data_IF_773146422147
#
_entry.id   IF_773146422147
#
_cell.length_a   1.000
_cell.length_b   1.000
_cell.length_c   1.000
_cell.angle_alpha   90.00
_cell.angle_beta   90.00
_cell.angle_gamma   90.00
#
_symmetry.space_group_name_H-M   'P 1'
#
loop_
_entity.id
_entity.type
_entity.pdbx_description
1 polymer ?
#
# COMPACT_ATOMS: atom_id res chain seq x y z
N UNK A 1 15.09 -6.45 -3.43
CA UNK A 1 14.31 -6.13 -4.74
C UNK A 1 12.49 -5.43 -4.14
N UNK A 2 12.28 -5.53 -3.36
CA UNK A 2 10.82 -5.11 -2.39
C UNK A 2 10.31 -4.10 -3.17
N UNK A 3 10.88 -2.90 -2.33
CA UNK A 3 10.04 -1.63 -2.70
C UNK A 3 11.06 -0.86 -3.58
N UNK A 4 12.18 -1.31 -4.38
CA UNK A 4 12.78 -0.01 -5.14
C UNK A 4 11.96 1.00 -6.18
N UNK A 5 10.83 -0.08 -6.77
CA UNK A 5 10.43 0.27 -7.89
C UNK A 5 9.33 1.70 -7.23
N UNK A 6 8.72 1.45 -6.07
CA UNK A 6 7.93 2.42 -5.14
C UNK A 6 8.87 3.69 -4.55
N UNK A 7 10.35 3.58 -4.38
CA UNK A 7 11.00 4.38 -4.01
C UNK A 7 11.17 5.33 -4.90
N UNK A 8 12.02 4.81 -6.27
CA UNK A 8 11.72 5.68 -7.55
C UNK A 8 10.42 6.50 -7.71
N UNK A 9 8.99 5.92 -8.11
CA UNK A 9 7.80 6.39 -8.93
C UNK A 9 7.40 7.41 -7.73
N UNK A 10 7.49 6.91 -6.34
CA UNK A 10 6.26 8.02 -5.43
C UNK A 10 6.69 9.68 -5.64
N UNK A 11 8.23 9.53 -5.35
CA UNK A 11 8.80 11.30 -5.09
C UNK A 11 8.69 11.68 -6.09
N UNK A 12 8.91 11.29 -7.59
CA UNK A 12 8.18 11.97 -9.10
C UNK A 12 6.78 12.22 -9.00
N UNK A 13 5.94 10.90 -8.61
CA UNK A 13 4.65 11.18 -8.48
C UNK A 13 4.27 12.57 -8.05
N UNK A 14 4.44 12.68 -6.71
CA UNK A 14 3.99 13.42 -6.12
C UNK A 14 4.66 14.63 -6.34
N UNK A 15 5.70 14.79 -7.09
CA UNK A 15 6.29 15.92 -7.82
C UNK A 15 5.39 16.84 -8.83
N UNK A 16 4.48 16.03 -9.56
CA UNK A 16 3.44 15.60 -10.58
C UNK A 16 2.24 16.51 -9.82
N UNK A 17 1.94 16.95 -8.89
CA UNK A 17 0.81 17.17 -7.65
C UNK A 17 0.91 18.46 -7.49
N UNK A 18 0.36 19.76 -7.19
CA UNK A 18 0.01 20.54 -7.14
C UNK A 18 0.52 20.59 -5.33
N UNK A 19 1.13 21.79 -5.42
CA UNK A 19 2.12 21.58 -3.78
C UNK A 19 0.85 21.86 -2.84
N UNK A 20 -0.46 22.27 -2.85
CA UNK A 20 -1.48 22.64 -2.11
C UNK A 20 -2.27 21.53 -2.04
N UNK A 21 -2.42 20.81 -2.51
CA UNK A 21 -3.01 19.07 -2.94
C UNK A 21 -2.17 17.88 -2.39
N UNK A 22 -0.97 17.83 -1.93
CA UNK A 22 0.01 17.07 -2.29
C UNK A 22 -0.63 16.41 -0.25
N UNK A 23 -0.59 14.91 -0.68
CA UNK A 23 -0.85 14.36 0.93
C UNK A 23 0.60 14.56 1.66
N UNK A 24 0.43 14.41 3.17
CA UNK A 24 1.58 14.22 3.73
C UNK A 24 1.99 12.85 4.06
N UNK A 25 3.32 12.21 3.96
CA UNK A 25 3.69 10.97 3.36
C UNK A 25 4.83 10.81 4.66
N UNK A 26 4.82 9.42 4.72
CA UNK A 26 5.59 8.67 5.91
C UNK A 26 5.71 7.67 4.82
N UNK A 27 7.07 7.63 4.39
CA UNK A 27 7.80 6.92 3.51
C UNK A 27 8.63 5.55 3.87
N UNK A 28 8.27 4.29 4.12
CA UNK A 28 9.78 3.67 4.72
C UNK A 28 10.71 2.85 3.67
N UNK A 29 11.57 2.92 3.46
CA UNK A 29 12.47 3.08 2.25
C UNK A 29 12.84 1.39 2.37
N UNK A 30 13.23 1.07 3.81
CA UNK A 30 13.68 -0.31 3.99
C UNK A 30 15.42 0.87 4.52
N UNK A 31 16.42 -0.09 5.30
CA UNK A 31 17.70 0.30 5.90
C UNK A 31 18.72 0.76 4.66
N UNK A 32 19.03 0.30 3.84
CA UNK A 32 19.82 0.38 2.57
C UNK A 32 19.67 1.69 1.60
N UNK A 33 18.39 2.40 1.37
CA UNK A 33 17.65 2.85 0.71
C UNK A 33 16.90 4.63 0.76
N UNK A 34 17.57 4.72 3.05
CA UNK A 34 17.27 5.96 3.14
C UNK A 34 17.38 7.24 2.56
N UNK A 35 19.30 7.28 2.63
CA UNK A 35 19.51 8.55 1.98
C UNK A 35 19.49 8.10 0.51
N UNK A 36 19.41 7.32 -0.38
CA UNK A 36 18.40 7.72 -1.76
C UNK A 36 17.41 8.17 -1.74
N UNK A 37 16.50 7.53 -0.93
CA UNK A 37 14.80 8.05 -1.10
C UNK A 37 14.77 9.73 -0.70
N UNK A 38 15.75 9.95 0.53
CA UNK A 38 15.61 11.49 0.83
C UNK A 38 16.49 12.11 -0.22
N UNK A 39 17.34 12.10 -1.10
CA UNK A 39 17.89 12.91 -2.14
C UNK A 39 16.95 12.76 -3.00
N UNK A 40 15.99 11.66 -3.34
CA UNK A 40 14.87 11.41 -4.18
C UNK A 40 13.84 12.47 -4.14
N UNK A 41 13.38 12.87 -2.62
CA UNK A 41 12.50 13.74 -2.41
C UNK A 41 12.61 15.21 -2.51
N UNK A 42 14.16 15.36 -1.84
CA UNK A 42 15.01 17.16 -2.11
C UNK A 42 14.53 17.30 -3.56
N UNK A 43 15.23 16.15 -4.80
CA UNK A 43 15.47 16.52 -5.94
C UNK A 43 13.74 16.54 -6.86
N UNK A 44 13.27 16.19 -5.85
CA UNK A 44 11.42 16.41 -6.24
C UNK A 44 10.93 17.73 -5.82
N UNK A 45 11.34 18.18 -5.16
CA UNK A 45 11.25 19.39 -4.01
C UNK A 45 9.62 19.24 -2.97
N UNK A 46 9.51 17.56 -2.79
CA UNK A 46 8.62 17.03 -1.84
C UNK A 46 9.10 17.13 -0.31
N UNK A 47 7.96 17.64 0.61
CA UNK A 47 8.27 17.16 1.38
C UNK A 47 8.00 15.85 2.38
N UNK A 48 8.59 14.75 2.50
CA UNK A 48 8.37 14.12 3.15
C UNK A 48 8.82 13.13 4.81
N UNK A 49 8.34 12.46 5.58
CA UNK A 49 9.34 11.68 6.07
C UNK A 49 9.66 10.62 5.97
N UNK A 50 10.98 10.27 5.28
CA UNK A 50 11.63 9.27 5.26
C UNK A 50 12.45 8.87 6.35
N UNK A 51 12.00 7.23 6.63
CA UNK A 51 12.28 6.03 7.93
C UNK A 51 13.00 4.78 7.32
N UNK A 52 13.25 4.59 7.89
CA UNK A 52 14.09 3.04 7.56
C UNK A 52 13.08 2.12 7.88
N UNK A 53 12.76 1.91 8.48
CA UNK A 53 11.58 0.57 9.07
C UNK A 53 10.72 1.41 10.01
N UNK A 54 9.04 1.36 10.28
CA UNK A 54 8.25 1.60 11.02
C UNK A 54 7.90 0.88 11.68
N UNK A 55 8.20 0.58 13.19
CA UNK A 55 8.39 0.16 14.14
C UNK A 55 6.92 -0.28 14.81
N UNK A 56 6.08 0.30 15.00
CA UNK A 56 4.26 0.52 15.08
C UNK A 56 3.69 0.58 13.81
N UNK A 57 3.24 -0.47 13.21
CA UNK A 57 2.85 -0.15 11.47
C UNK A 57 0.66 -0.24 11.72
N UNK A 58 0.76 -1.10 13.42
CA UNK A 58 -1.12 -0.67 13.85
C UNK A 58 -1.30 0.56 13.48
N UNK A 59 0.27 1.68 14.02
CA UNK A 59 -0.65 2.88 14.70
C UNK A 59 -0.21 3.56 13.21
N UNK A 60 0.84 3.50 12.51
CA UNK A 60 0.84 3.71 10.86
C UNK A 60 -0.39 3.87 10.05
N UNK A 61 -1.04 2.19 9.62
CA UNK A 61 -2.41 2.28 9.80
C UNK A 61 -3.45 3.04 9.99
N UNK A 62 -3.53 3.15 11.30
CA UNK A 62 -4.61 3.84 11.79
C UNK A 62 -4.84 5.71 11.46
N UNK A 63 -3.09 5.87 11.17
CA UNK A 63 -2.95 7.56 11.11
C UNK A 63 -3.22 7.28 9.56
N UNK A 64 -3.03 6.32 9.08
CA UNK A 64 -3.26 6.97 6.92
C UNK A 64 -4.48 6.71 6.58
N UNK A 65 -4.57 7.65 5.65
CA UNK A 65 -5.76 7.68 4.98
C UNK A 65 -5.74 7.32 3.85
N UNK A 66 -4.60 6.85 3.25
CA UNK A 66 -4.09 5.81 1.92
C UNK A 66 -2.88 5.10 1.88
N UNK A 67 -2.59 3.70 2.40
CA UNK A 67 -1.32 3.19 1.79
C UNK A 67 -1.08 2.91 0.44
N UNK A 68 0.53 2.97 -0.30
CA UNK A 68 0.72 2.37 -1.28
C UNK A 68 1.72 1.36 -0.94
N UNK A 69 1.75 0.12 -1.32
CA UNK A 69 2.45 -0.86 -0.72
C UNK A 69 2.15 -2.21 -1.74
N UNK A 70 3.26 -3.30 -1.86
CA UNK A 70 3.08 -4.73 -2.37
C UNK A 70 2.00 -5.25 -2.29
N UNK A 71 1.62 -6.43 -2.50
CA UNK A 71 0.09 -6.77 -1.98
C UNK A 71 0.68 -8.36 -1.95
N UNK A 72 1.37 -8.74 -0.34
CA UNK A 72 1.88 -9.38 0.04
C UNK A 72 0.76 -10.06 0.79
N UNK A 73 0.10 -11.70 0.48
CA UNK A 73 -0.92 -11.72 2.08
C UNK A 73 -0.46 -11.49 3.23
N UNK A 74 0.29 -11.34 3.94
CA UNK A 74 0.54 -10.62 5.37
C UNK A 74 0.05 -9.16 5.47
N UNK A 75 0.49 -8.72 4.06
CA UNK A 75 -0.01 -6.79 4.14
C UNK A 75 -1.19 -7.34 3.88
N UNK A 76 -1.97 -8.11 2.72
CA UNK A 76 -3.25 -7.44 2.99
C UNK A 76 -3.82 -8.16 4.46
N UNK A 77 -3.74 -8.80 5.07
CA UNK A 77 -4.05 -9.76 6.02
C UNK A 77 -4.22 -7.78 7.08
N UNK A 78 -3.44 -7.52 7.52
CA UNK A 78 -2.56 -6.37 8.04
C UNK A 78 -3.95 -5.06 7.49
N UNK A 79 -3.63 -5.02 6.06
CA UNK A 79 -4.47 -3.70 6.10
C UNK A 79 -6.09 -3.83 6.01
N UNK A 80 -6.80 -4.76 5.81
CA UNK A 80 -8.18 -5.82 5.88
C UNK A 80 -8.59 -5.55 7.32
N UNK A 81 -7.97 -6.07 8.36
CA UNK A 81 -7.48 -6.07 10.57
C UNK A 81 -7.82 -4.61 10.09
N UNK A 82 -7.01 -3.62 9.59
CA UNK A 82 -6.61 -1.94 10.02
C UNK A 82 -8.16 -1.69 9.38
N UNK A 83 -8.37 -2.11 8.31
CA UNK A 83 -9.46 -1.01 7.52
C UNK A 83 -8.88 -0.09 6.84
N UNK A 84 -7.69 0.15 6.14
CA UNK A 84 -7.35 1.37 5.31
C UNK A 84 -7.36 1.15 3.96
N UNK A 85 -7.43 2.34 3.27
CA UNK A 85 -7.23 2.00 1.90
C UNK A 85 -6.35 1.76 1.24
N UNK A 86 -6.07 0.81 0.14
CA UNK A 86 -4.89 1.24 0.03
C UNK A 86 -4.45 0.82 -2.04
N UNK A 87 -3.58 1.60 -2.41
CA UNK A 87 -2.86 1.13 -3.86
C UNK A 87 -1.88 0.27 -3.88
N UNK A 88 -2.12 -1.33 -4.52
CA UNK A 88 -1.99 -2.71 -4.43
C UNK A 88 -1.18 -2.35 -5.30
N UNK A 89 0.33 -2.31 -5.86
CA UNK A 89 1.53 -2.53 -6.66
C UNK A 89 1.97 -3.77 -6.72
N UNK A 90 1.41 -4.82 -6.93
CA UNK A 90 1.83 -6.18 -7.16
C UNK A 90 3.41 -6.22 -7.51
N UNK A 91 4.56 -7.46 -6.94
CA UNK A 91 5.89 -7.25 -7.60
C UNK A 91 5.35 -8.34 -8.86
N UNK A 92 6.30 -7.56 -10.14
CA UNK A 92 6.52 -8.80 -10.77
C UNK A 92 7.66 -9.83 -10.89
N UNK A 93 7.15 -11.08 -10.38
CA UNK A 93 8.25 -11.99 -10.08
C UNK A 93 7.75 -13.21 -10.97
N UNK A 94 8.72 -13.47 -11.90
CA UNK A 94 8.54 -14.97 -13.14
C UNK A 94 8.02 -15.84 -12.20
N UNK A 95 8.12 -16.20 -11.12
CA UNK A 95 7.71 -17.37 -10.88
C UNK A 95 6.43 -17.47 -9.94
N UNK A 96 5.65 -16.62 -9.52
CA UNK A 96 4.17 -16.45 -8.64
C UNK A 96 3.63 -15.47 -9.27
N UNK A 97 2.33 -15.23 -9.13
CA UNK A 97 1.79 -14.76 -9.49
C UNK A 97 0.63 -14.88 -8.49
N UNK A 98 0.76 -14.79 -7.29
CA UNK A 98 0.18 -14.49 -6.08
C UNK A 98 -0.31 -13.15 -5.44
N UNK A 99 0.98 -12.12 -5.69
CA UNK A 99 0.68 -10.83 -5.22
C UNK A 99 -0.40 -9.96 -6.43
N UNK A 100 -0.27 -10.61 -7.99
CA UNK A 100 -1.12 -9.86 -8.32
C UNK A 100 -2.72 -10.59 -8.53
N UNK A 101 -2.29 -11.86 -7.86
CA UNK A 101 -3.96 -12.65 -7.73
C UNK A 101 -4.61 -11.55 -6.31
N UNK A 102 -3.72 -11.27 -5.08
CA UNK A 102 -3.90 -10.92 -3.97
C UNK A 102 -4.04 -9.30 -4.42
N UNK A 103 -3.93 -8.25 -4.99
CA UNK A 103 -4.52 -7.20 -5.48
C UNK A 103 -5.86 -7.22 -6.32
N UNK A 104 -5.97 -7.94 -7.08
CA UNK A 104 -6.65 -8.13 -7.64
C UNK A 104 -8.47 -8.26 -6.89
N UNK A 105 -7.49 -9.16 -6.10
CA UNK A 105 -9.09 -9.98 -5.28
C UNK A 105 -9.68 -8.69 -4.30
N UNK A 106 -8.82 -8.00 -3.78
CA UNK A 106 -8.73 -6.38 -3.18
C UNK A 106 -9.86 -5.84 -3.89
N UNK A 107 -9.36 -5.31 -5.15
CA UNK A 107 -9.64 -4.45 -6.25
C UNK A 107 -11.23 -4.70 -6.64
N UNK A 108 -11.66 -6.32 -6.27
CA UNK A 108 -12.96 -6.99 -7.03
C UNK A 108 -13.74 -6.27 -6.01
N UNK A 109 -13.15 -6.62 -4.38
CA UNK A 109 -14.07 -6.17 -3.18
C UNK A 109 -14.16 -4.44 -3.33
N UNK A 110 -13.17 -4.34 -4.06
CA UNK A 110 -13.55 -2.23 -3.97
C UNK A 110 -12.84 -2.30 -2.60
N UNK A 111 -11.86 -3.05 -1.93
CA UNK A 111 -11.01 -2.91 -0.56
C UNK A 111 -9.40 -2.07 -0.90
N UNK A 112 -9.23 -2.03 -2.35
CA UNK A 112 -8.43 -1.35 -3.16
C UNK A 112 -7.73 -1.02 -4.58
N UNK A 113 -7.06 -0.23 -4.87
CA UNK A 113 -6.99 0.64 -5.99
C UNK A 113 -5.67 -0.96 -6.26
N UNK A 114 -5.86 -1.68 -7.33
CA UNK A 114 -4.50 -2.15 -8.48
C UNK A 114 -3.77 -1.84 -9.54
N UNK A 115 -2.90 -0.99 -8.86
CA UNK A 115 -1.65 -0.74 -10.21
C UNK A 115 -0.74 -1.25 -10.49
N UNK A 116 -0.58 -2.10 -11.61
CA UNK A 116 0.41 -3.58 -12.02
C UNK A 116 1.68 -2.33 -12.12
N UNK A 117 2.77 -3.28 -11.75
CA UNK A 117 4.14 -2.32 -11.44
C UNK A 117 4.65 -2.30 -12.79
N UNK A 118 3.76 -2.78 -13.99
CA UNK A 118 4.48 -2.76 -15.53
C UNK A 118 4.13 -1.44 -16.36
N UNK A 119 2.50 -0.97 -15.34
CA UNK A 119 1.35 0.70 -15.81
C UNK A 119 2.28 1.64 -14.80
N UNK A 120 2.87 1.22 -13.81
CA UNK A 120 2.97 2.40 -12.88
C UNK A 120 4.51 2.73 -13.27
N UNK A 121 4.14 4.19 -13.55
CA UNK A 121 5.43 5.56 -13.55
C UNK A 121 4.58 6.81 -13.34
N UNK A 122 5.94 7.96 -12.90
CA UNK A 122 5.08 8.50 -12.03
C UNK A 122 3.93 9.54 -12.24
N UNK A 123 3.74 9.61 -13.69
CA UNK A 123 2.46 10.23 -14.56
C UNK A 123 0.86 9.24 -13.90
N UNK A 124 1.16 8.20 -14.11
CA UNK A 124 0.08 6.97 -13.91
C UNK A 124 -0.72 6.85 -12.59
N UNK A 125 0.93 7.07 -11.37
CA UNK A 125 0.51 7.11 -10.26
C UNK A 125 -0.24 8.57 -9.68
N UNK A 126 0.22 9.61 -9.71
CA UNK A 126 0.00 10.91 -10.23
C UNK A 126 -1.28 11.34 -10.22
N UNK A 127 -1.98 10.44 -11.52
CA UNK A 127 -3.52 10.45 -11.91
C UNK A 127 -3.91 9.67 -10.80
N UNK A 128 -3.83 8.34 -10.49
CA UNK A 128 -4.60 7.81 -9.46
C UNK A 128 -4.50 8.43 -8.11
N UNK A 129 -3.74 8.95 -7.60
CA UNK A 129 -3.54 9.71 -6.25
C UNK A 129 -4.57 11.10 -6.42
N UNK A 130 -4.28 11.59 -7.41
CA UNK A 130 -5.44 12.75 -7.41
C UNK A 130 -7.32 12.50 -8.10
N UNK A 131 -7.11 11.34 -8.10
CA UNK A 131 -8.90 10.39 -8.32
C UNK A 131 -9.16 10.39 -6.95
N UNK A 132 -8.35 9.74 -6.07
CA UNK A 132 -8.71 9.27 -4.57
C UNK A 132 -8.83 10.30 -3.89
N UNK A 133 -10.02 10.99 -3.67
CA UNK A 133 -10.95 11.40 -2.57
C UNK A 133 -10.52 11.03 -1.41
N UNK A 134 -10.54 11.93 -0.29
CA UNK A 134 -11.27 11.15 0.83
C UNK A 134 -12.40 10.32 1.34
N UNK A 135 -13.61 10.34 0.72
CA UNK A 135 -15.00 10.15 0.70
C UNK A 135 -13.87 8.31 -0.17
N UNK A 136 -13.61 8.63 -1.15
CA UNK A 136 -13.47 7.30 -1.98
C UNK A 136 -12.45 6.63 -1.18
N UNK A 137 -11.28 7.03 -0.16
CA UNK A 137 -10.58 6.27 0.48
C UNK A 137 -11.04 5.49 1.75
N UNK A 138 -12.26 6.59 1.87
CA UNK A 138 -13.07 6.09 3.22
C UNK A 138 -14.17 4.82 2.71
N UNK A 139 -14.60 5.05 1.57
CA UNK A 139 -15.52 3.92 0.98
C UNK A 139 -14.35 2.36 1.07
N UNK A 140 -13.61 3.09 0.37
CA UNK A 140 -12.17 1.99 0.15
C UNK A 140 -11.73 1.11 1.54
N UNK A 141 -11.36 1.93 2.80
CA UNK A 141 -11.28 1.63 3.96
C UNK A 141 -12.48 0.67 4.73
N UNK A 142 -13.66 1.04 4.22
CA UNK A 142 -14.99 0.33 4.78
C UNK A 142 -14.86 -1.08 4.14
N UNK A 143 -14.67 -1.24 2.89
CA UNK A 143 -14.75 -2.25 1.82
C UNK A 143 -13.90 -3.32 2.45
N UNK A 144 -12.34 -2.92 2.49
CA UNK A 144 -11.11 -3.23 2.94
C UNK A 144 -11.57 -3.87 4.61
N UNK A 145 -12.31 -3.18 5.50
CA UNK A 145 -12.11 -4.09 6.97
C UNK A 145 -13.34 -5.13 6.45
N UNK A 146 -14.50 -4.92 5.86
CA UNK A 146 -15.31 -5.89 5.51
C UNK A 146 -15.22 -7.16 5.12
N UNK A 147 -13.79 -7.31 3.78
CA UNK A 147 -13.09 -8.08 3.48
C UNK A 147 -12.23 -9.11 4.64
N UNK A 148 -11.82 -8.28 5.50
CA UNK A 148 -10.95 -8.72 6.66
C UNK A 148 -11.70 -10.04 7.60
N UNK A 149 -10.97 -10.58 7.83
CA UNK A 149 -11.17 -12.30 8.74
C UNK A 149 -10.13 -12.03 9.67
N UNK A 150 -10.98 -11.54 11.01
CA UNK A 150 -10.61 -11.69 12.16
C UNK A 150 -10.85 -13.37 13.42
N UNK A 151 -11.23 -13.37 12.55
CA UNK A 151 -12.22 -15.12 13.21
C UNK A 151 -10.82 -16.11 12.76
N UNK A 152 -9.65 -16.00 12.02
CA UNK A 152 -8.95 -17.06 11.13
C UNK A 152 -8.46 -17.97 11.96
N UNK A 153 -8.13 -17.54 13.67
CA UNK A 153 -7.17 -18.47 14.58
C UNK A 153 -8.36 -19.50 14.99
N UNK A 154 -9.85 -18.58 14.93
CA UNK A 154 -10.68 -19.77 15.93
C UNK A 154 -11.37 -20.38 14.35
N UNK A 155 -11.55 -20.14 13.57
CA UNK A 155 -11.72 -20.91 11.80
C UNK A 155 -10.59 -22.24 11.95
N UNK A 156 -9.71 -21.71 12.43
CA UNK A 156 -8.29 -23.43 11.92
C UNK A 156 -8.36 -23.53 13.32
N UNK A 157 -8.73 -23.37 14.43
CA UNK A 157 -9.07 -24.29 15.50
C UNK A 157 -10.37 -25.23 15.35
N UNK A 158 -11.06 -24.77 14.76
CA UNK A 158 -13.02 -25.82 14.72
C UNK A 158 -12.17 -26.40 13.49
N UNK A 159 -11.46 -26.52 12.75
CA UNK A 159 -11.26 -27.20 11.57
C UNK A 159 -10.35 -28.65 12.17
N UNK A 160 -9.14 -28.26 13.25
CA UNK A 160 -8.14 -28.97 13.60
C UNK A 160 -8.99 -29.94 14.35
N UNK A 161 -9.91 -29.18 15.72
CA UNK A 161 -11.17 -30.31 16.39
C UNK A 161 -11.99 -31.27 15.76
N UNK A 162 -11.57 -31.30 14.27
CA UNK A 162 -12.88 -31.96 13.45
C UNK A 162 -12.11 -32.84 13.08
N UNK A 163 -11.29 -32.85 12.63
CA UNK A 163 -9.83 -33.65 12.79
C UNK A 163 -8.99 -34.76 13.27
N UNK A 164 -9.52 -34.38 14.92
CA UNK A 164 -8.99 -34.96 15.59
C UNK A 164 -9.92 -36.42 16.31
#
# INVERSE_FOLDING_TARGET
LGARALNEAVPAALALIPSERRPQVTHQSGKQHVEALRAAYAQAGVSATVVDFIDDMARAYTEADLVICRAGAITLAELTAAGVASVLVPLVASTTSHQRDNATWMAQQRAAAHLPQTEMNPAALAALLQKLTREECLTMALAARAAGRRDANEAIAKVLEQLA
#
